data_IF_161293218113
#
_entry.id   IF_161293218113
#
_cell.length_a   1.000
_cell.length_b   1.000
_cell.length_c   1.000
_cell.angle_alpha   90.00
_cell.angle_beta   90.00
_cell.angle_gamma   90.00
#
_symmetry.space_group_name_H-M   'P 1'
#
loop_
_entity.id
_entity.type
_entity.pdbx_description
1 polymer ?
#
# COMPACT_ATOMS: atom_id res chain seq x y z
N UNK A 1 -9.05 -6.95 7.64
CA UNK A 1 -8.54 -5.23 6.91
C UNK A 1 -9.62 -4.40 7.45
N UNK A 2 -10.86 -4.74 7.48
CA UNK A 2 -11.46 -3.49 7.74
C UNK A 2 -11.28 -2.80 9.01
N UNK A 3 -11.42 -3.14 10.26
CA UNK A 3 -10.43 -2.80 11.49
C UNK A 3 -9.28 -1.87 11.75
N UNK A 4 -8.41 -2.74 11.08
CA UNK A 4 -7.11 -1.85 11.05
C UNK A 4 -6.78 -0.71 9.96
N UNK A 5 -7.52 -0.54 8.80
CA UNK A 5 -7.69 0.75 8.09
C UNK A 5 -8.26 1.47 8.44
N UNK A 6 -9.39 0.96 9.20
CA UNK A 6 -10.54 2.38 10.16
C UNK A 6 -9.36 2.89 11.12
N UNK A 7 -8.82 2.20 11.65
CA UNK A 7 -7.79 2.48 12.37
C UNK A 7 -6.34 3.63 12.15
N UNK A 8 -6.37 3.21 10.95
CA UNK A 8 -4.93 3.77 10.67
C UNK A 8 -5.67 5.08 10.24
N UNK A 9 -6.73 5.26 9.16
CA UNK A 9 -7.59 6.28 9.28
C UNK A 9 -7.80 7.19 10.18
N UNK A 10 -7.97 6.77 11.48
CA UNK A 10 -8.30 7.71 12.49
C UNK A 10 -6.90 8.34 13.14
N UNK A 11 -5.47 7.38 13.27
CA UNK A 11 -4.31 8.00 13.16
C UNK A 11 -4.10 9.24 12.22
N UNK A 12 -4.14 8.92 10.84
CA UNK A 12 -3.80 9.56 9.61
C UNK A 12 -4.77 11.03 9.80
N UNK A 13 -5.64 11.24 10.74
CA UNK A 13 -6.52 12.43 10.63
C UNK A 13 -5.57 13.15 11.94
N UNK A 14 -4.63 12.36 12.53
CA UNK A 14 -3.80 13.57 13.88
C UNK A 14 -2.80 13.67 12.84
N UNK A 15 -2.27 13.47 11.68
CA UNK A 15 -1.00 13.45 11.14
C UNK A 15 -1.08 14.85 10.19
N UNK A 16 -0.66 16.02 10.87
CA UNK A 16 -0.77 17.48 10.39
C UNK A 16 -0.43 17.78 8.60
N UNK A 17 0.40 16.69 8.37
CA UNK A 17 0.87 17.27 6.62
C UNK A 17 0.89 15.43 5.94
N UNK A 18 0.33 14.81 6.29
CA UNK A 18 0.09 13.64 5.78
C UNK A 18 0.18 13.57 4.22
N UNK A 19 1.37 13.24 3.28
CA UNK A 19 1.34 12.99 2.16
C UNK A 19 1.69 12.15 1.11
N UNK A 20 1.97 10.74 1.95
CA UNK A 20 2.04 9.33 1.63
C UNK A 20 2.18 8.68 2.59
N UNK A 21 1.18 7.45 2.69
CA UNK A 21 0.80 6.29 3.63
C UNK A 21 1.09 5.10 3.31
N UNK A 22 2.31 4.37 3.07
CA UNK A 22 1.61 2.87 2.50
C UNK A 22 2.03 1.55 3.92
N UNK A 23 0.58 0.87 3.97
CA UNK A 23 0.67 -0.27 5.04
C UNK A 23 0.52 -1.23 4.12
N UNK A 24 1.67 -2.08 4.30
CA UNK A 24 1.91 -3.63 3.70
C UNK A 24 2.04 -4.88 4.75
N UNK A 25 1.67 -6.08 4.50
CA UNK A 25 1.94 -7.00 5.11
C UNK A 25 2.56 -8.54 4.59
N UNK A 26 2.94 -9.19 4.62
CA UNK A 26 3.82 -10.67 4.36
C UNK A 26 3.67 -11.57 5.33
N UNK A 27 2.45 -12.86 4.87
CA UNK A 27 2.93 -13.86 5.30
C UNK A 27 3.01 -15.18 4.36
N UNK A 28 3.90 -16.25 4.28
CA UNK A 28 3.86 -17.09 3.26
C UNK A 28 2.34 -17.50 2.17
N UNK A 29 2.52 -17.38 1.04
CA UNK A 29 1.64 -17.29 0.36
C UNK A 29 0.60 -16.29 -0.36
N UNK A 30 0.98 -15.16 0.94
CA UNK A 30 -0.07 -13.96 0.76
C UNK A 30 0.79 -12.51 1.51
N UNK A 31 0.58 -11.71 0.31
CA UNK A 31 1.05 -10.33 0.39
C UNK A 31 -0.20 -9.13 0.45
N UNK A 32 -0.10 -8.35 1.11
CA UNK A 32 -1.20 -6.91 0.41
C UNK A 32 0.20 -5.43 1.00
N UNK A 33 -0.56 -4.73 0.22
CA UNK A 33 -0.33 -3.28 0.75
C UNK A 33 -1.69 -2.65 0.52
N UNK A 34 -1.79 -1.61 1.40
CA UNK A 34 -2.73 -0.27 1.47
C UNK A 34 -2.38 1.02 0.97
N UNK A 35 -2.07 1.85 -0.02
CA UNK A 35 -1.61 2.96 0.32
C UNK A 35 -2.87 4.30 0.33
N UNK A 36 -1.88 5.51 0.98
CA UNK A 36 -2.58 6.62 0.19
C UNK A 36 -1.81 7.57 0.08
N UNK A 37 -1.87 8.42 -0.96
CA UNK A 37 -0.99 9.21 -1.63
C UNK A 37 -1.48 10.39 -2.17
N UNK A 38 -0.89 11.79 -1.24
CA UNK A 38 -1.91 13.10 -1.73
C UNK A 38 -0.85 13.77 -3.02
N UNK A 39 -1.34 13.87 -4.25
CA UNK A 39 -0.73 14.24 -5.46
C UNK A 39 -0.94 15.76 -5.35
N UNK A 40 0.24 16.97 -5.23
CA UNK A 40 0.15 18.07 -5.10
C UNK A 40 0.81 18.48 -6.52
N UNK A 41 0.64 18.35 -7.69
CA UNK A 41 1.38 18.82 -8.68
C UNK A 41 0.86 20.44 -9.37
N UNK A 42 1.13 21.08 -10.07
CA UNK A 42 0.67 21.99 -11.20
C UNK A 42 -0.25 21.64 -11.78
N UNK A 43 -0.53 20.67 -12.36
CA UNK A 43 -1.33 19.67 -13.45
C UNK A 43 -2.70 19.13 -12.91
N UNK A 44 -2.12 18.20 -11.53
CA UNK A 44 -2.84 17.37 -10.65
C UNK A 44 -2.86 17.67 -8.90
N UNK A 45 -3.90 17.88 -8.69
CA UNK A 45 -4.90 18.03 -7.23
C UNK A 45 -5.60 16.84 -6.62
N UNK A 46 -4.81 15.84 -6.57
CA UNK A 46 -5.40 14.35 -6.07
C UNK A 46 -5.16 14.22 -5.00
N UNK A 47 -6.27 13.15 -3.93
CA UNK A 47 -5.99 12.36 -3.19
C UNK A 47 -6.47 11.16 -3.33
N UNK A 48 -5.34 9.92 -3.38
CA UNK A 48 -6.12 8.54 -3.62
C UNK A 48 -5.42 7.93 -2.83
N UNK A 49 -6.74 6.93 -2.38
CA UNK A 49 -6.38 5.34 -1.59
C UNK A 49 -6.53 4.25 -2.49
N UNK A 50 -5.33 3.17 -2.27
CA UNK A 50 -5.23 1.82 -3.26
C UNK A 50 -4.90 0.84 -2.47
N UNK A 51 -4.94 -0.02 -2.99
CA UNK A 51 -4.25 -1.42 -2.64
C UNK A 51 -4.52 -2.42 -3.85
N UNK A 52 -3.47 -3.26 -3.38
CA UNK A 52 -2.55 -4.11 -4.27
C UNK A 52 -2.44 -5.44 -3.11
N UNK A 53 -2.94 -6.89 -3.73
CA UNK A 53 -2.60 -8.38 -3.25
C UNK A 53 -3.11 -8.87 -3.65
N UNK A 54 -2.33 -10.08 -3.00
CA UNK A 54 -2.93 -11.62 -3.38
C UNK A 54 -4.39 -12.22 -3.75
N UNK A 55 -4.90 -11.53 -2.73
CA UNK A 55 -6.50 -12.19 -3.15
C UNK A 55 -7.17 -10.59 -3.03
N UNK A 56 -8.43 -11.00 -3.45
CA UNK A 56 -9.35 -10.01 -3.75
C UNK A 56 -9.90 -9.36 -2.37
N UNK A 57 -9.78 -7.76 -2.57
CA UNK A 57 -10.02 -7.07 -1.18
C UNK A 57 -11.28 -5.89 -1.52
N UNK A 58 -12.28 -5.82 -1.34
CA UNK A 58 -12.99 -4.43 -1.26
C UNK A 58 -13.64 -3.88 -0.35
N UNK A 59 -13.03 -2.66 -0.37
CA UNK A 59 -13.11 -1.76 1.21
C UNK A 59 -14.45 -1.57 1.45
N UNK A 60 -14.96 -1.96 2.08
CA UNK A 60 -16.13 -0.83 2.80
C UNK A 60 -16.23 0.26 3.01
N UNK A 61 -17.87 0.65 2.02
CA UNK A 61 -18.07 2.07 2.19
C UNK A 61 -17.38 2.95 3.36
N UNK A 62 -17.81 1.78 4.81
CA UNK A 62 -17.20 3.08 5.67
C UNK A 62 -16.11 3.46 5.62
N UNK A 63 -14.99 2.49 5.61
CA UNK A 63 -13.80 2.54 5.69
C UNK A 63 -13.23 3.54 4.54
N UNK A 64 -13.82 3.62 3.36
CA UNK A 64 -13.77 4.49 2.39
C UNK A 64 -13.94 6.03 2.89
N UNK A 65 -14.85 6.34 3.53
CA UNK A 65 -14.97 7.92 4.14
C UNK A 65 -14.24 8.09 4.97
N UNK A 66 -13.66 7.19 6.14
CA UNK A 66 -12.99 7.69 6.83
C UNK A 66 -11.65 7.93 6.10
N UNK A 67 -11.40 7.43 5.25
CA UNK A 67 -10.13 8.06 4.35
C UNK A 67 -10.46 9.19 3.50
N UNK A 68 -11.73 9.46 3.30
CA UNK A 68 -11.86 10.73 2.45
C UNK A 68 -12.09 11.50 3.35
N UNK A 69 -12.14 11.76 4.93
CA UNK A 69 -12.13 12.30 5.48
C UNK A 69 -11.00 12.36 6.09
N UNK A 70 -9.41 12.19 5.76
CA UNK A 70 -8.51 11.83 6.08
C UNK A 70 -7.63 12.85 4.68
N UNK A 71 -8.17 13.03 3.44
CA UNK A 71 -7.91 13.77 2.21
C UNK A 71 -8.43 15.07 2.54
N UNK A 72 -10.03 15.18 2.89
CA UNK A 72 -10.23 16.58 3.27
C UNK A 72 -9.35 17.48 4.34
N UNK A 73 -9.38 16.48 5.63
CA UNK A 73 -8.02 17.07 6.66
C UNK A 73 -7.11 17.83 6.29
N UNK A 74 -5.98 16.87 5.26
CA UNK A 74 -4.59 17.49 5.13
C UNK A 74 -4.40 17.59 3.67
N UNK A 75 -5.37 17.56 2.43
CA UNK A 75 -5.08 18.36 1.14
C UNK A 75 -6.05 18.92 0.89
N UNK A 76 -7.49 18.88 1.16
CA UNK A 76 -8.62 19.49 0.80
C UNK A 76 -9.37 19.39 -0.75
N UNK A 77 -8.25 17.68 -0.81
CA UNK A 77 -8.67 17.51 -2.61
C UNK A 77 -9.54 16.59 -1.95
N UNK A 78 -10.86 16.01 -3.37
CA UNK A 78 -11.48 14.75 -3.69
C UNK A 78 -10.57 13.67 -3.63
N UNK A 79 -11.31 12.52 -2.62
CA UNK A 79 -10.65 11.13 -2.77
C UNK A 79 -10.98 10.11 -4.05
N UNK A 80 -9.78 10.02 -4.71
CA UNK A 80 -9.98 8.80 -5.60
C UNK A 80 -9.72 7.56 -5.31
N UNK A 81 -10.41 6.36 -5.29
CA UNK A 81 -10.58 5.06 -5.06
C UNK A 81 -9.81 4.27 -6.43
N UNK A 82 -8.70 3.47 -5.75
CA UNK A 82 -7.80 3.18 -7.54
C UNK A 82 -7.28 1.57 -6.82
N UNK A 83 -8.40 0.73 -6.74
CA UNK A 83 -7.70 -0.41 -6.49
C UNK A 83 -7.21 -1.10 -7.33
N UNK A 84 -6.01 -1.50 -7.65
CA UNK A 84 -5.36 -2.09 -8.36
C UNK A 84 -5.05 -3.94 -8.62
N UNK A 85 -5.24 -4.23 -10.08
CA UNK A 85 -5.07 -5.99 -10.18
C UNK A 85 -4.45 -6.65 -9.39
N UNK A 86 -5.30 -7.47 -8.47
CA UNK A 86 -5.03 -8.84 -8.00
C UNK A 86 -3.32 -9.19 -8.28
N UNK A 87 -2.67 -9.81 -7.65
CA UNK A 87 -1.52 -10.49 -7.76
C UNK A 87 -1.84 -12.26 -8.21
N UNK A 88 -1.65 -12.43 -9.04
CA UNK A 88 -2.07 -13.52 -9.32
C UNK A 88 -1.08 -14.78 -9.55
N UNK A 89 0.21 -14.31 -8.66
CA UNK A 89 1.41 -15.49 -8.82
C UNK A 89 1.54 -16.03 -6.90
N UNK A 90 2.39 -17.24 -6.77
CA UNK A 90 2.53 -17.66 -5.59
C UNK A 90 3.87 -17.11 -5.31
N UNK A 91 3.76 -16.43 -4.22
CA UNK A 91 4.53 -15.47 -3.28
C UNK A 91 5.50 -16.18 -3.01
N UNK A 92 7.16 -16.88 -3.31
CA UNK A 92 7.69 -18.02 -2.57
C UNK A 92 8.75 -16.92 -1.48
N UNK A 93 8.89 -15.87 -1.75
CA UNK A 93 9.85 -15.24 -0.68
C UNK A 93 9.29 -13.68 -0.48
N UNK A 94 9.38 -13.20 1.22
CA UNK A 94 9.63 -11.30 1.29
C UNK A 94 9.95 -10.97 0.27
N UNK A 95 11.53 -11.18 -0.81
CA UNK A 95 11.32 -10.51 -1.66
C UNK A 95 10.58 -10.17 -2.88
N UNK A 96 9.81 -11.58 -3.39
CA UNK A 96 9.20 -11.01 -4.21
C UNK A 96 7.68 -10.74 -3.99
N UNK A 97 7.67 -10.80 -2.35
CA UNK A 97 6.32 -10.10 -1.98
C UNK A 97 6.26 -8.44 -2.31
N UNK A 98 7.64 -8.21 -1.98
CA UNK A 98 7.91 -6.43 -1.91
C UNK A 98 8.32 -6.42 -3.57
N UNK A 99 8.70 -6.85 -4.06
CA UNK A 99 8.72 -6.71 -5.55
C UNK A 99 7.38 -6.75 -6.42
N UNK A 100 6.61 -8.16 -6.16
CA UNK A 100 5.23 -7.69 -6.41
C UNK A 100 4.12 -6.79 -5.91
N UNK A 101 4.16 -6.34 -4.57
CA UNK A 101 3.42 -5.72 -3.94
C UNK A 101 4.22 -3.94 -4.56
N UNK A 102 5.07 -3.66 -5.52
CA UNK A 102 5.25 -2.47 -5.95
C UNK A 102 5.69 -1.56 -4.97
N UNK A 103 5.98 -2.22 -3.89
CA UNK A 103 6.08 -1.01 -2.23
C UNK A 103 6.79 0.30 -2.75
N UNK A 104 6.99 1.50 -2.57
CA UNK A 104 7.96 2.56 -2.43
C UNK A 104 9.64 2.61 -1.80
N UNK A 105 10.45 2.68 -2.67
CA UNK A 105 12.01 2.88 -2.43
C UNK A 105 12.00 3.06 -0.74
N UNK A 106 11.18 4.09 -0.57
CA UNK A 106 11.03 4.14 1.05
C UNK A 106 11.29 2.98 2.07
N UNK A 107 10.18 1.77 1.60
CA UNK A 107 10.32 1.13 2.40
C UNK A 107 11.55 0.13 1.92
N UNK A 108 11.86 -0.50 1.34
CA UNK A 108 13.27 -0.69 1.02
C UNK A 108 13.76 -0.18 -0.45
N UNK A 109 14.64 0.37 -0.15
CA UNK A 109 15.84 0.56 -1.04
C UNK A 109 16.16 -0.53 -2.20
N UNK A 110 15.95 -0.19 -3.74
CA UNK A 110 16.31 -1.37 -4.69
C UNK A 110 17.53 -1.70 -4.71
N UNK A 111 18.75 -1.26 -4.37
CA UNK A 111 19.80 -2.34 -3.79
C UNK A 111 19.40 -3.60 -3.17
N UNK A 112 19.03 -2.96 -1.41
CA UNK A 112 18.72 -4.47 -0.89
C UNK A 112 17.63 -5.01 -1.32
N UNK A 113 16.59 -4.67 -2.31
CA UNK A 113 15.53 -5.34 -2.66
C UNK A 113 16.45 -6.51 -3.83
N UNK A 114 17.10 -6.08 -4.53
CA UNK A 114 17.89 -6.72 -5.79
C UNK A 114 18.90 -7.79 -5.22
N UNK A 115 19.42 -7.52 -3.81
CA UNK A 115 20.15 -7.97 -3.02
C UNK A 115 19.49 -9.49 -2.52
N UNK A 116 18.11 -9.11 -1.67
CA UNK A 116 17.45 -10.08 -0.98
C UNK A 116 16.64 -11.31 -2.16
N UNK A 117 16.37 -10.58 -3.35
CA UNK A 117 16.12 -11.28 -4.54
C UNK A 117 16.88 -12.13 -4.91
N UNK A 118 18.13 -11.78 -5.31
CA UNK A 118 19.68 -12.93 -5.47
C UNK A 118 19.57 -14.02 -4.16
N UNK A 119 19.28 -13.68 -2.84
CA UNK A 119 19.65 -14.42 -1.95
C UNK A 119 18.67 -15.85 -1.73
N UNK A 120 16.91 -14.94 -1.97
CA UNK A 120 15.73 -15.94 -2.11
C UNK A 120 16.15 -17.01 -3.40
N UNK A 121 16.79 -16.81 -4.39
CA UNK A 121 16.83 -17.43 -5.45
C UNK A 121 18.17 -18.47 -5.41
N UNK A 122 18.90 -18.32 -4.62
CA UNK A 122 19.96 -18.95 -3.85
C UNK A 122 19.61 -19.87 -2.99
N UNK A 123 18.90 -19.72 -1.89
CA UNK A 123 18.30 -20.48 -0.84
C UNK A 123 17.51 -22.02 -1.26
N UNK A 124 17.44 -22.48 -2.24
CA UNK A 124 17.06 -23.53 -2.97
C UNK A 124 18.00 -24.50 -2.17
N UNK A 125 17.72 -24.97 -0.56
CA UNK A 125 18.43 -26.24 -0.83
C UNK A 125 17.30 -27.25 -1.09
N UNK A 126 17.31 -28.59 -1.84
CA UNK A 126 16.23 -29.46 -2.33
C UNK A 126 15.98 -29.94 -1.07
#
# INVERSE_FOLDING_TARGET
>A
MKRLLSSAAEVALSMPVLKAMVMWNFRRGHAFKFYFCAKDTKTVKETVIGWRGTWDLYLDTSVVKKWAKVAGTNTRYNLRVNPEPKIDVRIKSLAQAIKLLDLPSEVVHPESLSQMLKEADTSWYP
#
